data_IF_732950681986
#
_entry.id   IF_732950681986
#
_cell.length_a   1.000
_cell.length_b   1.000
_cell.length_c   1.000
_cell.angle_alpha   90.00
_cell.angle_beta   90.00
_cell.angle_gamma   90.00
#
_symmetry.space_group_name_H-M   'P 1'
#
loop_
_entity.id
_entity.type
_entity.pdbx_description
1 polymer ?
#
# COMPACT_ATOMS: atom_id res chain seq x y z
N UNK A 1 -40.63 -34.58 28.37
CA UNK A 1 -39.39 -35.21 29.50
C UNK A 1 -38.69 -36.36 28.39
N UNK A 2 -37.58 -36.24 27.53
CA UNK A 2 -36.74 -35.35 28.03
C UNK A 2 -36.09 -34.74 26.85
N UNK A 3 -35.87 -33.44 26.87
CA UNK A 3 -35.04 -32.66 25.39
C UNK A 3 -33.31 -32.93 25.73
N UNK A 4 -33.04 -33.33 24.71
CA UNK A 4 -31.55 -33.14 24.55
C UNK A 4 -31.06 -31.92 24.28
N UNK A 5 -30.63 -30.81 24.78
CA UNK A 5 -30.60 -29.69 24.50
C UNK A 5 -28.92 -30.06 24.03
N UNK A 6 -28.72 -29.70 22.53
CA UNK A 6 -27.09 -29.46 21.83
C UNK A 6 -26.62 -28.32 22.37
N UNK A 7 -25.32 -28.66 23.13
CA UNK A 7 -24.29 -27.45 23.78
C UNK A 7 -24.15 -26.60 22.29
N UNK A 8 -24.52 -25.16 22.10
CA UNK A 8 -23.25 -24.20 21.45
C UNK A 8 -22.03 -24.15 22.35
N UNK A 9 -20.90 -24.69 21.56
CA UNK A 9 -19.31 -23.92 21.73
C UNK A 9 -19.63 -22.31 21.45
N UNK A 10 -19.28 -21.56 22.89
CA UNK A 10 -19.44 -20.18 22.47
C UNK A 10 -17.80 -19.58 21.68
N UNK A 11 -17.46 -19.24 20.98
CA UNK A 11 -16.33 -19.14 20.59
C UNK A 11 -15.58 -18.75 19.34
N UNK A 12 -16.74 -19.43 17.80
CA UNK A 12 -15.80 -18.94 16.61
C UNK A 12 -16.65 -17.31 16.30
N UNK A 13 -15.80 -17.21 15.94
CA UNK A 13 -15.61 -15.42 15.70
C UNK A 13 -15.82 -15.90 13.99
N UNK A 14 -17.32 -15.74 13.42
CA UNK A 14 -17.23 -16.06 12.24
C UNK A 14 -17.12 -15.12 11.16
N UNK A 15 -15.77 -15.76 10.77
CA UNK A 15 -15.12 -15.19 9.52
C UNK A 15 -16.25 -14.82 8.30
N UNK A 16 -16.92 -14.14 7.85
CA UNK A 16 -17.68 -13.91 6.72
C UNK A 16 -16.68 -14.39 5.80
N UNK A 17 -17.17 -15.44 5.29
CA UNK A 17 -16.74 -16.18 3.86
C UNK A 17 -17.33 -15.85 2.57
N UNK A 18 -17.25 -14.69 2.18
CA UNK A 18 -17.88 -13.85 0.84
C UNK A 18 -17.41 -15.26 -0.14
N UNK A 19 -19.01 -15.55 0.03
CA UNK A 19 -18.70 -16.80 -2.05
C UNK A 19 -17.87 -16.54 -2.89
N UNK A 20 -17.23 -17.41 -3.74
CA UNK A 20 -16.53 -17.14 -4.48
C UNK A 20 -16.90 -16.70 -5.83
N UNK A 21 -18.51 -16.86 -5.95
CA UNK A 21 -19.68 -15.90 -6.64
C UNK A 21 -19.72 -14.57 -7.00
N UNK A 22 -19.86 -14.07 -5.27
CA UNK A 22 -19.78 -12.88 -5.08
C UNK A 22 -18.32 -12.03 -5.13
N UNK A 23 -17.42 -12.68 -5.30
CA UNK A 23 -16.59 -11.22 -5.71
C UNK A 23 -16.26 -10.67 -7.18
N UNK A 24 -16.96 -11.42 -7.98
CA UNK A 24 -17.33 -10.16 -9.23
C UNK A 24 -18.44 -9.23 -9.15
N UNK A 25 -19.35 -9.35 -8.14
CA UNK A 25 -20.43 -8.68 -7.72
C UNK A 25 -19.58 -7.76 -6.95
N UNK A 26 -18.90 -7.97 -6.23
CA UNK A 26 -18.07 -7.36 -5.08
C UNK A 26 -17.18 -6.20 -5.91
N UNK A 27 -16.60 -6.61 -7.09
CA UNK A 27 -15.60 -6.05 -7.82
C UNK A 27 -16.68 -4.80 -8.83
N UNK A 28 -17.77 -5.04 -9.19
CA UNK A 28 -18.80 -4.42 -9.53
C UNK A 28 -18.86 -3.44 -9.09
N UNK A 29 -19.38 -3.62 -7.31
CA UNK A 29 -19.74 -2.76 -6.37
C UNK A 29 -18.72 -1.31 -6.21
N UNK A 30 -17.48 -2.27 -5.59
CA UNK A 30 -16.22 -1.28 -5.42
C UNK A 30 -15.99 -0.20 -6.80
N UNK A 31 -16.01 -0.75 -8.35
CA UNK A 31 -15.94 0.25 -8.81
C UNK A 31 -17.32 1.29 -9.14
N UNK A 32 -18.02 0.73 -9.28
CA UNK A 32 -19.18 1.94 -9.04
C UNK A 32 -19.25 2.92 -8.12
N UNK A 33 -18.68 2.52 -6.85
CA UNK A 33 -18.21 3.62 -5.61
C UNK A 33 -17.22 4.22 -6.12
N UNK A 34 -16.20 3.71 -6.70
CA UNK A 34 -14.92 4.31 -6.86
C UNK A 34 -15.52 5.47 -7.79
N UNK A 35 -16.25 5.06 -8.67
CA UNK A 35 -16.79 6.18 -9.79
C UNK A 35 -17.82 7.56 -9.14
N UNK A 36 -18.53 6.64 -8.14
CA UNK A 36 -19.26 7.84 -7.87
C UNK A 36 -18.90 8.64 -7.07
N UNK A 37 -17.55 8.10 -6.30
CA UNK A 37 -16.83 9.04 -5.58
C UNK A 37 -15.72 9.76 -6.02
N UNK A 38 -15.62 9.54 -7.13
CA UNK A 38 -14.66 10.51 -7.91
C UNK A 38 -15.69 11.89 -8.81
N UNK A 39 -16.83 11.09 -9.06
CA UNK A 39 -17.83 12.23 -9.71
C UNK A 39 -18.64 13.16 -8.83
N UNK A 40 -18.85 12.73 -7.34
CA UNK A 40 -19.70 13.52 -6.44
C UNK A 40 -18.84 13.99 -5.69
N UNK A 41 -17.60 13.62 -5.31
CA UNK A 41 -16.98 14.39 -4.10
C UNK A 41 -15.49 14.53 -4.55
N UNK A 42 -15.16 14.68 -6.11
CA UNK A 42 -13.97 14.77 -6.45
C UNK A 42 -12.35 14.44 -5.68
N UNK A 43 -12.90 12.73 -5.24
CA UNK A 43 -12.25 11.69 -4.15
C UNK A 43 -10.35 11.71 -5.49
N UNK A 44 -9.84 12.02 -4.45
CA UNK A 44 -8.31 11.88 -5.11
C UNK A 44 -7.86 10.52 -4.99
N UNK A 45 -8.28 9.58 -4.10
CA UNK A 45 -7.47 8.51 -4.45
C UNK A 45 -8.20 7.38 -3.08
N UNK A 46 -7.72 6.33 -3.20
CA UNK A 46 -8.88 5.01 -2.19
C UNK A 46 -7.86 4.13 -1.21
N UNK A 47 -8.11 4.08 -0.43
CA UNK A 47 -7.33 3.40 0.36
C UNK A 47 -8.18 1.57 0.21
N UNK A 48 -6.81 1.08 0.42
CA UNK A 48 -7.02 -0.57 -0.10
C UNK A 48 -6.37 -1.51 1.16
N UNK A 49 -6.60 -2.82 1.67
CA UNK A 49 -5.91 -3.66 2.10
C UNK A 49 -4.60 -4.10 1.40
N UNK A 50 -3.71 -4.74 2.14
CA UNK A 50 -2.09 -5.21 1.49
C UNK A 50 -2.95 -6.90 0.31
N UNK A 51 -4.09 -7.23 1.07
CA UNK A 51 -4.68 -8.18 0.21
C UNK A 51 -6.26 -8.56 0.40
N UNK A 52 -7.18 -9.33 0.23
CA UNK A 52 -8.37 -9.64 0.31
C UNK A 52 -8.76 -10.63 0.75
N UNK A 53 -9.00 -11.39 2.36
CA UNK A 53 -9.05 -12.62 2.52
C UNK A 53 -8.13 -13.46 1.69
N UNK A 54 -8.03 -14.91 1.20
CA UNK A 54 -6.84 -15.42 0.65
C UNK A 54 -6.42 -14.93 -0.73
N UNK A 55 -6.61 -13.71 -1.09
CA UNK A 55 -6.42 -13.24 -2.58
C UNK A 55 -5.61 -12.03 -2.12
N UNK A 56 -4.09 -12.01 -2.95
CA UNK A 56 -3.31 -10.86 -2.81
C UNK A 56 -3.66 -10.18 -4.19
N UNK A 57 -3.14 -8.92 -4.26
CA UNK A 57 -3.27 -7.78 -5.01
C UNK A 57 -2.68 -8.54 -6.66
N UNK A 58 -2.06 -9.11 -6.92
CA UNK A 58 -2.11 -9.49 -8.38
C UNK A 58 -3.30 -10.45 -8.54
N UNK A 59 -4.00 -10.71 -7.57
CA UNK A 59 -5.58 -12.16 -8.25
C UNK A 59 -6.22 -10.86 -9.21
N UNK A 60 -6.73 -11.60 -10.44
CA UNK A 60 -7.39 -11.17 -11.97
C UNK A 60 -8.84 -10.49 -10.79
N UNK A 61 -9.64 -10.66 -10.11
CA UNK A 61 -10.45 -10.11 -9.54
C UNK A 61 -10.61 -8.86 -9.27
N UNK A 62 -9.35 -7.91 -9.29
CA UNK A 62 -8.59 -6.57 -8.75
C UNK A 62 -9.09 -5.87 -10.13
N UNK A 63 -8.55 -6.64 -10.88
CA UNK A 63 -8.05 -5.68 -12.20
C UNK A 63 -9.56 -4.54 -12.52
N UNK A 64 -9.91 -5.20 -12.61
CA UNK A 64 -11.08 -4.16 -13.04
C UNK A 64 -11.43 -3.03 -11.82
N UNK A 65 -11.16 -3.40 -10.89
CA UNK A 65 -10.64 -1.91 -9.63
C UNK A 65 -9.30 -1.17 -10.44
N UNK A 66 -8.22 -2.09 -10.44
CA UNK A 66 -7.53 -1.43 -11.07
C UNK A 66 -6.80 -0.44 -12.48
N UNK A 67 -8.22 -1.20 -12.90
CA UNK A 67 -8.53 -0.10 -14.64
C UNK A 67 -9.34 0.96 -14.40
N UNK A 68 -10.19 0.83 -13.57
CA UNK A 68 -11.14 1.92 -13.21
C UNK A 68 -10.26 2.96 -12.28
N UNK A 69 -9.62 2.97 -11.69
CA UNK A 69 -8.61 4.19 -11.15
C UNK A 69 -7.27 4.15 -11.92
N UNK A 70 -6.38 3.59 -12.65
CA UNK A 70 -6.15 4.09 -14.11
C UNK A 70 -7.02 5.01 -15.18
N UNK A 71 -8.08 4.50 -15.26
CA UNK A 71 -8.60 5.20 -15.96
C UNK A 71 -9.65 6.85 -15.55
N UNK A 72 -9.84 7.00 -14.33
CA UNK A 72 -10.14 7.88 -13.55
C UNK A 72 -8.63 8.98 -13.01
N UNK A 73 -7.00 8.25 -13.06
CA UNK A 73 -6.46 9.48 -12.53
C UNK A 73 -6.52 8.97 -11.20
N UNK A 74 -7.09 8.14 -10.19
CA UNK A 74 -7.29 8.08 -9.06
C UNK A 74 -5.69 7.10 -8.31
N UNK A 75 -5.26 7.89 -7.22
CA UNK A 75 -4.47 7.15 -6.07
C UNK A 75 -5.09 5.88 -5.45
N UNK A 76 -4.41 4.78 -5.36
CA UNK A 76 -4.63 3.96 -4.60
C UNK A 76 -3.58 3.46 -3.69
N UNK A 77 -4.17 3.64 -2.34
CA UNK A 77 -3.36 3.65 -1.02
C UNK A 77 -3.42 2.40 -0.35
N UNK A 78 -1.85 1.47 -0.49
CA UNK A 78 -2.09 0.22 0.12
C UNK A 78 -1.51 -0.06 2.25
N UNK A 79 -2.68 -0.21 2.39
CA UNK A 79 -2.35 -0.44 4.11
C UNK A 79 -2.49 -1.58 4.29
N UNK A 80 -1.28 -2.32 4.95
CA UNK A 80 -1.26 -3.26 5.91
C UNK A 80 -1.96 -3.79 6.64
N UNK A 81 -3.25 -4.55 6.59
CA UNK A 81 -4.02 -5.76 7.42
C UNK A 81 -3.95 -6.62 7.71
N UNK A 82 -4.91 -7.06 8.40
CA UNK A 82 -5.03 -8.74 8.77
C UNK A 82 -3.42 -9.33 8.59
N UNK A 83 -2.58 -8.94 9.53
CA UNK A 83 -1.15 -9.82 9.39
C UNK A 83 -1.65 -11.06 9.96
N UNK A 84 -0.56 -12.13 9.20
CA UNK A 84 -0.23 -13.51 9.30
C UNK A 84 -0.29 -14.20 10.39
N UNK A 85 -0.63 -15.08 11.63
CA UNK A 85 -0.41 -15.40 12.52
C UNK A 85 -0.26 -14.59 13.63
N UNK A 86 -1.40 -13.80 13.48
CA UNK A 86 -1.51 -12.94 14.39
C UNK A 86 -1.91 -12.95 16.08
N UNK A 87 -2.77 -14.48 16.07
CA UNK A 87 -2.83 -15.45 17.37
C UNK A 87 -2.02 -16.23 17.85
N UNK A 88 -0.95 -16.57 16.92
CA UNK A 88 0.06 -17.48 17.17
C UNK A 88 1.35 -16.74 17.52
N UNK A 89 2.87 -17.12 16.88
CA UNK A 89 3.86 -16.18 17.09
C UNK A 89 3.89 -15.23 17.05
N UNK A 90 3.19 -14.25 16.49
CA UNK A 90 3.17 -12.83 16.78
C UNK A 90 2.41 -12.06 17.90
N UNK A 91 1.68 -12.96 18.56
CA UNK A 91 1.09 -12.22 19.51
C UNK A 91 1.41 -11.59 21.01
N UNK A 92 2.95 -11.58 20.82
CA UNK A 92 3.81 -10.88 22.26
C UNK A 92 4.57 -9.82 21.49
N UNK A 93 4.95 -9.07 22.32
CA UNK A 93 5.53 -7.95 21.72
C UNK A 93 5.14 -6.66 20.50
N UNK A 94 3.54 -6.77 20.48
CA UNK A 94 3.26 -5.71 19.84
C UNK A 94 3.87 -6.44 17.99
N UNK A 95 4.10 -7.53 17.90
CA UNK A 95 4.74 -8.07 16.80
C UNK A 95 4.07 -7.85 15.28
N UNK A 96 2.91 -8.09 15.66
CA UNK A 96 2.21 -7.74 13.95
C UNK A 96 2.72 -6.54 13.80
N UNK A 97 2.14 -5.56 14.48
CA UNK A 97 2.71 -3.86 13.80
C UNK A 97 4.14 -3.81 13.69
N UNK A 98 5.16 -4.44 14.38
CA UNK A 98 6.51 -4.50 14.42
C UNK A 98 7.12 -4.99 13.50
N UNK A 99 6.37 -6.36 12.85
CA UNK A 99 7.04 -7.47 12.34
C UNK A 99 6.10 -7.93 11.21
N UNK A 100 4.60 -7.85 11.65
CA UNK A 100 3.39 -8.42 10.42
C UNK A 100 3.28 -7.60 9.41
N UNK A 101 2.92 -6.11 9.68
CA UNK A 101 2.30 -4.78 9.15
C UNK A 101 4.07 -4.55 7.60
N UNK A 102 5.10 -4.51 8.44
CA UNK A 102 6.25 -4.44 7.13
C UNK A 102 6.57 -5.71 6.08
N UNK A 103 5.92 -6.99 6.86
CA UNK A 103 6.19 -7.81 5.80
C UNK A 103 4.91 -8.03 4.62
N UNK A 104 3.37 -7.75 5.12
CA UNK A 104 2.54 -7.93 4.88
C UNK A 104 2.78 -6.94 3.74
N UNK A 105 3.33 -5.76 3.47
CA UNK A 105 3.24 -4.34 2.59
C UNK A 105 4.16 -5.13 1.64
N UNK A 106 5.91 -5.42 1.73
CA UNK A 106 6.57 -6.08 1.44
C UNK A 106 6.38 -7.37 0.36
N UNK A 107 5.19 -8.05 1.38
CA UNK A 107 4.26 -9.13 0.16
C UNK A 107 3.58 -8.66 -1.04
N UNK A 108 2.99 -7.93 -0.64
CA UNK A 108 1.85 -7.43 -1.31
C UNK A 108 2.46 -6.10 -2.58
N UNK A 109 4.02 -5.24 -2.17
CA UNK A 109 4.63 -4.48 -3.58
C UNK A 109 5.28 -6.16 -4.46
N UNK A 110 5.49 -7.29 -3.50
CA UNK A 110 5.98 -8.36 -4.70
C UNK A 110 4.85 -8.96 -5.43
N UNK A 111 3.49 -9.12 -5.10
CA UNK A 111 2.72 -9.69 -5.49
C UNK A 111 2.72 -9.17 -6.59
N UNK A 112 1.76 -7.65 -6.67
CA UNK A 112 2.20 -6.37 -8.12
C UNK A 112 3.11 -6.34 -8.79
N UNK A 113 4.26 -6.62 -8.25
CA UNK A 113 5.32 -6.41 -9.36
C UNK A 113 5.58 -7.84 -9.64
N UNK A 114 5.55 -9.01 -9.21
CA UNK A 114 5.26 -10.59 -10.11
C UNK A 114 4.31 -10.97 -10.63
N UNK A 115 3.35 -10.27 -10.31
CA UNK A 115 1.79 -10.36 -10.62
C UNK A 115 1.48 -9.87 -12.01
N UNK A 116 2.47 -9.02 -12.17
CA UNK A 116 2.20 -7.79 -13.73
C UNK A 116 0.95 -6.78 -13.50
N UNK A 117 0.81 -6.40 -12.35
CA UNK A 117 -0.29 -5.54 -12.22
C UNK A 117 0.09 -3.66 -12.97
N UNK A 118 1.71 -3.59 -13.02
CA UNK A 118 2.33 -2.52 -13.57
C UNK A 118 2.81 -2.82 -15.03
N UNK A 119 2.44 -3.48 -15.15
CA UNK A 119 2.32 -3.86 -17.01
C UNK A 119 1.31 -3.84 -17.44
N UNK A 120 0.61 -4.21 -17.00
CA UNK A 120 -0.99 -4.10 -17.45
C UNK A 120 -1.65 -2.78 -17.12
N UNK A 121 -0.85 -2.27 -15.86
CA UNK A 121 -1.56 -1.04 -15.76
C UNK A 121 -0.71 0.34 -15.71
N UNK A 122 0.15 0.40 -16.64
CA UNK A 122 1.17 1.33 -16.48
C UNK A 122 0.98 2.62 -16.15
N UNK A 123 0.04 3.62 -16.11
CA UNK A 123 -0.52 4.28 -15.56
C UNK A 123 -1.20 4.44 -14.21
N UNK A 124 -1.84 3.43 -13.29
CA UNK A 124 -2.18 3.09 -12.13
C UNK A 124 -1.07 3.86 -10.78
N UNK A 125 -1.52 5.18 -10.16
CA UNK A 125 -0.82 5.44 -9.36
C UNK A 125 -1.05 4.44 -7.77
N UNK A 126 -0.56 3.44 -7.43
CA UNK A 126 -0.47 3.03 -6.46
C UNK A 126 1.31 3.94 -5.26
N UNK A 127 0.40 3.76 -4.25
CA UNK A 127 1.20 3.96 -3.13
C UNK A 127 1.00 3.11 -1.83
N UNK A 128 2.74 2.21 -1.21
CA UNK A 128 2.74 1.46 -0.29
C UNK A 128 3.26 2.23 0.95
N UNK A 129 2.07 2.14 2.40
CA UNK A 129 2.51 2.41 3.44
C UNK A 129 3.84 1.77 4.51
N UNK A 130 3.81 2.61 5.23
CA UNK A 130 4.91 2.88 6.30
C UNK A 130 6.59 2.05 5.37
N UNK A 131 6.54 3.09 4.28
CA UNK A 131 8.16 2.77 3.16
C UNK A 131 7.78 1.68 2.56
N UNK A 132 7.10 1.17 2.65
CA UNK A 132 6.70 0.05 1.44
C UNK A 132 7.16 -1.60 2.05
N UNK A 133 7.16 -1.23 3.48
CA UNK A 133 7.56 -2.01 4.41
C UNK A 133 8.75 -2.67 4.73
N UNK A 134 9.46 -4.32 4.39
CA UNK A 134 10.52 -4.42 4.60
C UNK A 134 11.21 -4.54 2.92
N UNK A 135 10.16 -4.14 1.95
CA UNK A 135 10.61 -4.23 0.44
C UNK A 135 11.77 -3.99 0.21
N UNK A 136 12.27 -2.61 0.66
CA UNK A 136 13.59 -1.80 0.32
C UNK A 136 14.83 -2.79 0.63
N UNK A 137 15.04 -3.43 2.28
CA UNK A 137 15.59 -4.10 2.53
C UNK A 137 16.09 -5.61 1.95
N UNK A 138 14.85 -5.98 0.85
CA UNK A 138 15.04 -7.43 0.51
C UNK A 138 14.99 -7.16 -1.12
N UNK A 139 14.63 -6.23 -1.70
CA UNK A 139 14.47 -6.08 -3.17
C UNK A 139 15.93 -6.80 -3.89
N UNK A 140 16.58 -6.38 -3.42
CA UNK A 140 18.34 -7.25 -3.84
C UNK A 140 17.64 -8.92 -3.81
N UNK A 141 17.57 -9.65 -2.84
CA UNK A 141 16.76 -10.45 -2.57
C UNK A 141 15.85 -11.47 -3.68
N UNK A 142 14.80 -10.63 -3.94
CA UNK A 142 13.55 -10.69 -4.89
C UNK A 142 14.27 -10.95 -6.37
N UNK A 143 15.48 -9.97 -6.62
CA UNK A 143 15.82 -9.51 -7.67
C UNK A 143 16.81 -11.05 -8.22
N UNK A 144 17.34 -11.46 -6.87
CA UNK A 144 18.14 -12.59 -7.09
C UNK A 144 17.04 -13.68 -7.34
N UNK A 145 16.07 -14.05 -6.46
CA UNK A 145 15.31 -15.35 -6.33
C UNK A 145 14.44 -14.55 -7.92
N UNK A 146 13.70 -13.77 -8.37
CA UNK A 146 13.50 -13.86 -9.67
C UNK A 146 14.36 -14.47 -10.48
N UNK A 147 15.37 -13.86 -10.72
CA UNK A 147 16.30 -14.36 -11.77
C UNK A 147 17.00 -16.31 -12.25
N UNK A 148 17.21 -16.55 -10.32
CA UNK A 148 17.14 -17.99 -10.79
C UNK A 148 16.62 -18.67 -10.47
N UNK A 149 15.07 -18.61 -10.00
CA UNK A 149 14.18 -19.43 -10.50
C UNK A 149 13.07 -18.75 -11.13
N UNK A 150 12.99 -18.37 -12.26
CA UNK A 150 12.20 -18.24 -13.45
C UNK A 150 11.03 -19.18 -13.09
N UNK A 151 11.17 -20.22 -12.98
CA UNK A 151 10.13 -21.04 -12.95
C UNK A 151 9.03 -21.23 -11.77
N UNK A 152 9.67 -20.74 -11.01
CA UNK A 152 8.67 -20.17 -9.98
C UNK A 152 7.57 -18.50 -9.44
N UNK A 153 8.81 -18.02 -10.02
CA UNK A 153 8.53 -16.07 -10.06
C UNK A 153 8.12 -15.52 -11.07
N UNK A 154 8.65 -16.03 -12.24
CA UNK A 154 8.17 -15.18 -13.73
C UNK A 154 6.60 -15.87 -14.24
N UNK A 155 5.77 -14.54 -14.21
CA UNK A 155 4.39 -15.30 -14.88
C UNK A 155 4.76 -15.14 -16.51
N UNK A 156 3.57 -15.35 -16.47
CA UNK A 156 3.48 -15.04 -18.62
C UNK A 156 3.27 -13.44 -18.73
N UNK A 157 2.65 -13.00 -18.02
CA UNK A 157 2.30 -11.40 -17.37
C UNK A 157 3.38 -10.38 -17.32
N UNK A 158 4.38 -11.05 -17.14
CA UNK A 158 5.59 -10.28 -16.57
C UNK A 158 7.15 -10.46 -17.36
N UNK A 159 7.34 -9.45 -17.85
CA UNK A 159 8.48 -9.44 -18.83
C UNK A 159 9.37 -8.84 -18.39
N UNK A 160 9.51 -7.82 -17.64
CA UNK A 160 10.86 -7.67 -16.85
C UNK A 160 11.19 -8.13 -15.10
N UNK A 161 12.32 -7.80 -14.89
CA UNK A 161 12.77 -7.76 -13.36
C UNK A 161 11.44 -6.80 -12.66
N UNK A 162 11.89 -7.64 -11.24
CA UNK A 162 10.87 -6.59 -10.38
C UNK A 162 11.31 -5.32 -9.84
N UNK A 163 12.94 -4.97 -9.99
CA UNK A 163 13.41 -3.81 -9.70
C UNK A 163 13.23 -2.99 -10.92
N UNK A 164 13.26 -3.24 -12.25
CA UNK A 164 12.68 -2.34 -13.18
C UNK A 164 11.33 -1.30 -12.75
N UNK A 165 10.46 -1.68 -12.09
CA UNK A 165 9.44 -1.30 -11.88
C UNK A 165 9.42 -0.05 -10.54
N UNK A 166 11.24 -0.39 -9.67
CA UNK A 166 11.49 0.75 -8.69
C UNK A 166 11.25 2.23 -9.61
N UNK A 167 10.80 3.21 -8.90
CA UNK A 167 9.77 4.58 -9.62
C UNK A 167 8.88 4.10 -9.86
N UNK A 168 7.85 3.18 -10.62
CA UNK A 168 7.13 3.13 -10.85
C UNK A 168 5.07 2.90 -9.99
N UNK A 169 5.85 3.21 -8.86
CA UNK A 169 5.03 3.25 -7.36
C UNK A 169 5.18 3.94 -6.59
N UNK A 170 5.02 4.62 -5.43
CA UNK A 170 5.30 5.46 -4.14
C UNK A 170 5.00 4.83 -2.95
N UNK A 171 5.80 5.28 -2.09
CA UNK A 171 5.74 5.02 -0.30
C UNK A 171 5.59 6.18 -0.03
N UNK A 172 4.88 6.02 1.53
CA UNK A 172 5.26 6.72 2.33
C UNK A 172 6.59 7.10 2.81
N UNK A 173 6.78 8.12 3.72
CA UNK A 173 8.21 8.29 3.80
C UNK A 173 8.10 7.71 6.20
N UNK A 174 7.10 6.87 5.99
CA UNK A 174 7.10 6.70 7.71
C UNK A 174 7.81 5.31 7.70
N UNK A 175 9.48 5.74 8.34
CA UNK A 175 10.13 4.84 8.54
C UNK A 175 11.11 4.92 9.37
N UNK A 176 10.92 5.98 10.65
CA UNK A 176 11.34 6.40 11.93
C UNK A 176 12.69 7.27 11.71
N UNK A 177 13.89 6.47 10.84
CA UNK A 177 15.05 6.55 10.84
C UNK A 177 15.98 7.53 9.37
N UNK A 178 16.69 8.35 9.15
CA UNK A 178 16.72 9.37 7.99
C UNK A 178 17.98 8.11 7.09
N UNK A 179 18.34 7.43 7.94
CA UNK A 179 19.30 6.23 6.89
C UNK A 179 18.64 5.13 6.83
N UNK A 180 17.02 4.65 6.81
CA UNK A 180 16.32 3.88 6.51
C UNK A 180 15.38 5.21 5.39
N UNK A 181 14.95 5.87 5.49
CA UNK A 181 14.62 7.20 4.56
C UNK A 181 15.69 7.09 3.24
N UNK A 182 17.00 7.24 3.72
CA UNK A 182 18.31 7.09 2.58
C UNK A 182 17.61 5.93 1.84
N UNK A 183 17.94 4.79 2.38
CA UNK A 183 17.90 4.06 1.56
C UNK A 183 16.74 3.49 0.62
N UNK A 184 15.40 4.06 1.26
CA UNK A 184 14.16 3.43 0.74
C UNK A 184 14.30 4.75 -0.36
N UNK A 185 14.94 6.33 -0.79
CA UNK A 185 14.87 7.07 -1.68
C UNK A 185 16.14 6.32 -2.96
N UNK A 186 17.05 5.86 -2.44
CA UNK A 186 18.08 5.44 -3.36
C UNK A 186 17.66 4.77 -4.31
N UNK A 187 16.35 3.33 -3.50
CA UNK A 187 15.48 2.23 -4.16
C UNK A 187 14.68 2.37 -5.03
N UNK A 188 14.14 3.25 -4.41
CA UNK A 188 12.59 3.68 -5.01
C UNK A 188 12.48 5.17 -5.84
N UNK A 189 13.07 5.94 -5.75
CA UNK A 189 13.48 7.25 -6.28
C UNK A 189 12.73 8.74 -5.55
N UNK A 190 13.39 9.61 -5.56
CA UNK A 190 13.39 10.47 -4.85
C UNK A 190 11.65 11.29 -4.76
N UNK A 191 10.84 11.13 -6.21
CA UNK A 191 10.39 11.85 -6.43
C UNK A 191 8.67 10.44 -6.62
N UNK A 192 8.74 9.29 -5.78
CA UNK A 192 7.97 8.73 -5.13
C UNK A 192 7.78 8.36 -4.05
N UNK A 193 8.53 9.05 -2.63
CA UNK A 193 8.16 9.10 -1.92
C UNK A 193 7.63 10.57 -1.24
N UNK A 194 6.18 9.92 -0.52
CA UNK A 194 5.38 11.32 0.21
C UNK A 194 5.31 11.23 1.99
N UNK A 195 5.45 12.06 2.15
CA UNK A 195 4.78 12.13 3.34
C UNK A 195 4.10 11.71 3.92
N UNK A 196 4.40 10.99 4.81
CA UNK A 196 3.33 10.18 5.54
C UNK A 196 3.25 9.83 7.29
N UNK A 197 2.59 10.27 8.21
CA UNK A 197 2.86 10.26 9.52
C UNK A 197 1.53 9.11 10.96
N UNK A 198 1.28 8.29 10.00
CA UNK A 198 0.42 7.15 10.66
C UNK A 198 -0.42 8.38 11.39
N UNK A 199 -0.94 9.45 11.57
CA UNK A 199 -1.48 9.75 12.54
C UNK A 199 -3.78 9.32 12.24
N UNK A 200 -3.45 9.35 13.52
CA UNK A 200 -3.20 9.82 15.13
C UNK A 200 -2.88 8.51 15.50
N UNK A 201 -2.48 7.69 15.71
CA UNK A 201 -1.80 6.54 16.38
C UNK A 201 -0.18 6.93 17.03
N UNK A 202 -0.02 5.50 18.08
CA UNK A 202 0.90 6.30 18.93
C UNK A 202 2.63 5.45 18.07
N UNK A 203 2.55 4.83 17.51
CA UNK A 203 3.26 4.21 16.38
C UNK A 203 3.81 4.89 15.53
N UNK A 204 2.94 6.24 15.25
CA UNK A 204 3.50 7.37 13.73
C UNK A 204 4.02 8.10 14.57
N UNK A 205 4.38 9.24 13.37
CA UNK A 205 5.53 10.26 13.43
C UNK A 205 4.98 11.36 14.02
N UNK A 206 5.36 11.28 15.47
CA UNK A 206 4.38 12.64 16.37
C UNK A 206 4.61 13.92 15.81
N UNK A 207 6.10 14.28 15.55
CA UNK A 207 6.85 15.30 14.68
C UNK A 207 6.32 15.16 13.29
N UNK A 208 5.47 15.68 12.59
CA UNK A 208 5.43 15.64 11.07
C UNK A 208 6.60 16.26 10.49
N UNK A 209 7.04 15.16 9.88
CA UNK A 209 8.32 15.57 8.64
C UNK A 209 9.58 15.58 9.37
N UNK A 210 9.75 15.57 10.93
CA UNK A 210 10.85 15.18 11.70
C UNK A 210 12.40 15.00 10.87
N UNK A 211 11.87 13.10 10.41
CA UNK A 211 12.85 12.56 9.71
C UNK A 211 13.38 12.76 8.44
N UNK A 212 12.40 13.55 7.72
CA UNK A 212 12.62 13.90 5.99
C UNK A 212 13.82 15.18 6.76
N UNK A 213 13.03 16.07 7.35
CA UNK A 213 14.21 17.73 8.00
C UNK A 213 15.65 16.67 8.13
N UNK A 214 15.50 15.59 9.17
CA UNK A 214 16.85 15.30 9.28
C UNK A 214 17.92 14.43 8.24
N UNK A 215 16.68 13.72 7.39
CA UNK A 215 17.86 13.48 6.34
C UNK A 215 18.01 14.48 5.28
N UNK A 216 17.37 15.33 5.20
CA UNK A 216 17.60 16.51 4.59
C UNK A 216 18.75 17.22 4.55
N UNK A 217 18.89 17.26 5.98
CA UNK A 217 20.37 17.80 6.56
C UNK A 217 21.62 16.93 6.01
N UNK A 218 21.70 15.99 6.22
CA UNK A 218 22.27 14.94 5.93
C UNK A 218 22.53 14.84 4.65
N UNK A 219 21.86 15.02 3.60
CA UNK A 219 22.20 15.02 1.97
C UNK A 219 22.74 16.48 1.13
N UNK A 220 21.87 18.04 2.21
CA UNK A 220 22.23 19.15 1.77
C UNK A 220 21.45 19.42 0.42
N UNK A 221 19.95 18.06 0.19
CA UNK A 221 18.91 18.60 -0.92
C UNK A 221 18.06 19.26 -0.67
N UNK A 222 18.27 20.66 -0.76
CA UNK A 222 16.70 21.50 -0.16
C UNK A 222 15.44 21.26 -1.40
N UNK A 223 15.62 20.42 -2.56
CA UNK A 223 14.65 20.24 -3.08
C UNK A 223 14.34 19.03 -3.06
N UNK A 224 14.80 18.01 -2.32
CA UNK A 224 14.45 16.78 -2.21
C UNK A 224 13.70 17.08 -0.87
N UNK A 225 14.00 17.80 0.01
CA UNK A 225 13.05 17.99 1.28
C UNK A 225 11.54 18.79 0.95
N UNK A 226 11.14 19.48 0.79
CA UNK A 226 9.76 19.83 -0.72
C UNK A 226 8.99 18.97 -1.24
N UNK A 227 9.92 18.30 -2.16
CA UNK A 227 9.15 17.04 -3.08
C UNK A 227 8.44 15.93 -2.04
N UNK A 228 9.48 15.66 -1.14
CA UNK A 228 9.17 14.36 -0.02
C UNK A 228 7.93 15.09 1.07
N UNK A 229 8.10 16.18 1.63
CA UNK A 229 7.15 17.04 2.04
C UNK A 229 5.86 17.21 1.52
N UNK A 230 5.07 17.79 0.18
CA UNK A 230 4.54 18.02 -0.25
C UNK A 230 4.78 17.54 -2.30
N UNK A 231 5.69 18.08 -2.99
CA UNK A 231 5.68 17.89 -4.29
C UNK A 231 4.88 16.96 -4.85
N UNK A 232 5.59 15.92 -4.26
CA UNK A 232 5.24 14.16 -4.40
C UNK A 232 3.33 13.85 -4.23
N UNK A 233 3.10 14.20 -3.01
CA UNK A 233 1.81 14.34 -2.77
C UNK A 233 0.77 14.54 -3.67
N UNK A 234 1.44 15.97 -4.01
CA UNK A 234 0.01 16.69 -5.39
C UNK A 234 0.21 15.96 -6.70
N UNK A 235 1.52 15.04 -7.16
CA UNK A 235 1.50 14.36 -8.23
C UNK A 235 0.85 12.82 -8.06
N UNK A 236 0.90 12.47 -7.12
CA UNK A 236 0.15 11.38 -6.31
C UNK A 236 -1.26 11.35 -6.48
N UNK A 237 -1.74 12.27 -5.78
CA UNK A 237 -2.71 12.52 -6.03
C UNK A 237 -3.41 13.13 -7.24
N UNK A 238 -2.89 13.49 -8.11
CA UNK A 238 -2.87 14.33 -9.38
C UNK A 238 -3.98 15.75 -8.91
N UNK A 239 -3.56 16.69 -7.90
CA UNK A 239 -3.95 17.91 -7.42
C UNK A 239 -2.82 19.03 -7.97
N UNK A 240 -3.99 19.82 -7.81
CA UNK A 240 -2.69 20.85 -8.20
C UNK A 240 -2.39 21.97 -7.52
N UNK A 241 -1.56 22.81 -7.18
CA UNK A 241 -1.29 23.50 -6.32
C UNK A 241 -2.34 24.53 -6.06
N UNK A 242 -3.02 25.19 -7.35
CA UNK A 242 -4.14 25.71 -6.75
C UNK A 242 -5.54 25.29 -6.09
N UNK A 243 -5.59 24.12 -6.10
CA UNK A 243 -6.67 23.03 -5.82
C UNK A 243 -6.97 23.34 -4.49
N UNK A 244 -7.95 24.53 -4.24
CA UNK A 244 -8.62 24.83 -3.35
C UNK A 244 -9.88 23.95 -2.97
N UNK A 245 -9.55 22.36 -2.77
CA UNK A 245 -10.74 21.74 -2.75
C UNK A 245 -10.08 21.19 -1.27
N UNK A 246 -8.96 21.17 -0.49
CA UNK A 246 -8.76 20.94 0.54
C UNK A 246 -7.62 21.96 1.43
N UNK A 247 -8.24 23.23 1.24
CA UNK A 247 -7.74 24.44 1.98
C UNK A 247 -8.82 25.46 2.32
N UNK A 248 -9.84 24.66 3.05
CA UNK A 248 -10.69 25.25 3.57
C UNK A 248 -10.71 25.45 4.99
N UNK A 249 -9.24 26.48 5.55
CA UNK A 249 -9.38 26.31 6.58
C UNK A 249 -10.56 27.83 6.65
N UNK A 250 -11.81 27.51 7.46
CA UNK A 250 -12.36 28.53 7.61
C UNK A 250 -11.64 29.49 8.38
N UNK A 251 -12.07 30.81 7.97
CA UNK A 251 -11.10 31.95 8.89
C UNK A 251 -11.75 32.18 10.05
N UNK A 252 -12.08 31.58 11.44
CA UNK A 252 -13.04 31.96 12.15
C UNK A 252 -11.98 32.68 13.48
#
# INVERSE_FOLDING_TARGET
MDSGEGEEEPGGRGKLRVPQSNIYIFAAFVVQEIRRCVSEFNMPGFQIGSHVNEKNLDHSDFWPIYKAAEELGVCLFVHPWDMHDWDGRMNSYWMPWLVGMPSETAQAICCVLMGGILERFPRLRICFAHGGGSYAQIAGRVAHGFKVRPDLCKTDEVAKAPQSYNGKFWCDSLVHDPNVLRLLVELIGQDKICLGTDYPFPLGELEPGKVIEQYSSICGDVKLKENILWNNALTLLGIDNDDNRFMKFDEQ
#
